data_IF_106112405012
#
_entry.id   IF_106112405012
#
_cell.length_a   1.000
_cell.length_b   1.000
_cell.length_c   1.000
_cell.angle_alpha   90.00
_cell.angle_beta   90.00
_cell.angle_gamma   90.00
#
_symmetry.space_group_name_H-M   'P 1'
#
loop_
_entity.id
_entity.type
_entity.pdbx_description
1 polymer ?
#
# COMPACT_ATOMS: atom_id res chain seq x y z
N UNK A 1 29.66 13.76 -10.09
CA UNK A 1 29.29 14.78 -8.78
C UNK A 1 28.85 14.32 -8.31
N UNK A 2 29.44 13.12 -7.07
CA UNK A 2 28.38 12.62 -6.75
C UNK A 2 27.78 13.98 -5.17
N UNK A 3 26.91 14.34 -5.06
CA UNK A 3 26.05 15.15 -4.34
C UNK A 3 26.10 14.15 -2.79
N UNK A 4 27.03 14.20 -1.96
CA UNK A 4 26.58 13.44 -0.44
C UNK A 4 25.65 14.30 0.31
N UNK A 5 24.52 13.90 -0.48
CA UNK A 5 23.09 14.71 0.80
C UNK A 5 23.18 14.09 2.28
N UNK A 6 24.29 14.15 2.79
CA UNK A 6 24.35 13.57 4.35
C UNK A 6 22.90 14.70 4.87
N UNK A 7 21.68 14.17 4.63
CA UNK A 7 20.45 14.13 5.67
C UNK A 7 20.76 13.84 7.15
N UNK A 8 20.78 14.87 7.57
CA UNK A 8 20.80 15.13 9.34
C UNK A 8 19.45 14.73 9.72
N UNK A 9 19.60 13.91 10.06
CA UNK A 9 18.56 12.76 11.25
C UNK A 9 17.46 13.96 11.26
N UNK A 10 16.46 14.04 10.99
CA UNK A 10 15.40 15.10 10.94
C UNK A 10 14.61 14.72 12.65
N UNK A 11 14.77 15.65 13.30
CA UNK A 11 14.14 15.05 14.97
C UNK A 11 12.75 15.34 14.73
N UNK A 12 11.82 14.02 14.84
CA UNK A 12 10.70 14.01 14.40
C UNK A 12 9.42 15.19 15.80
N UNK A 13 10.38 15.05 16.54
CA UNK A 13 9.31 16.04 17.99
C UNK A 13 9.18 17.36 17.63
N UNK A 14 10.23 17.87 16.97
CA UNK A 14 9.89 19.54 17.07
C UNK A 14 8.63 19.69 16.43
N UNK A 15 7.82 19.19 15.21
CA UNK A 15 7.03 19.68 15.10
C UNK A 15 5.73 18.53 14.70
N UNK A 16 4.78 18.45 16.18
CA UNK A 16 3.69 17.75 16.34
C UNK A 16 2.53 17.54 14.98
N UNK A 17 2.25 18.89 14.57
CA UNK A 17 1.33 19.25 13.95
C UNK A 17 1.40 18.58 12.65
N UNK A 18 3.34 18.31 12.11
CA UNK A 18 2.89 17.74 10.58
C UNK A 18 3.37 16.26 10.96
N UNK A 19 4.04 16.09 11.91
CA UNK A 19 4.54 14.27 12.37
C UNK A 19 3.66 13.70 12.82
N UNK A 20 2.48 14.52 13.36
CA UNK A 20 1.52 14.12 14.46
C UNK A 20 2.25 13.70 15.87
N UNK A 21 1.27 13.90 17.28
CA UNK A 21 1.70 13.76 17.99
C UNK A 21 2.02 12.48 19.07
N UNK A 22 1.36 11.62 18.90
CA UNK A 22 2.64 10.46 19.13
C UNK A 22 3.98 10.11 18.96
N UNK A 23 4.72 9.94 19.69
CA UNK A 23 6.24 9.97 19.43
C UNK A 23 6.97 8.38 19.38
N UNK A 24 5.46 7.26 18.96
CA UNK A 24 6.21 6.09 18.66
C UNK A 24 7.07 5.83 17.78
N UNK A 25 8.30 5.57 17.55
CA UNK A 25 9.49 5.47 16.84
C UNK A 25 8.93 4.04 16.25
N UNK A 26 9.30 3.41 14.91
CA UNK A 26 10.30 2.68 14.12
C UNK A 26 8.40 1.37 13.80
N UNK A 27 7.46 2.39 13.89
CA UNK A 27 6.25 1.91 13.13
C UNK A 27 5.88 1.36 11.95
N UNK A 28 6.29 0.55 11.36
CA UNK A 28 5.88 -0.09 9.82
C UNK A 28 4.98 -0.31 8.94
N UNK A 29 3.98 -1.01 9.90
CA UNK A 29 2.49 -0.83 9.26
C UNK A 29 1.62 -0.49 10.46
N UNK A 30 0.16 -0.75 10.37
CA UNK A 30 -0.55 -0.33 11.26
C UNK A 30 -2.07 -1.26 10.87
N UNK A 31 -2.25 -1.99 10.74
CA UNK A 31 -3.50 -3.13 10.32
C UNK A 31 -5.25 -2.99 11.52
N UNK A 32 -6.07 -3.46 10.75
CA UNK A 32 -7.33 -3.19 11.56
C UNK A 32 -7.41 -4.87 11.42
N UNK A 33 -7.58 -5.58 12.99
CA UNK A 33 -7.70 -6.75 12.71
C UNK A 33 -9.44 -7.58 12.59
N UNK A 34 -10.33 -6.35 11.64
CA UNK A 34 -11.71 -7.09 10.95
C UNK A 34 -12.28 -7.10 12.34
N UNK A 35 -12.60 -6.79 13.99
CA UNK A 35 -13.36 -6.80 14.71
C UNK A 35 -13.28 -5.18 15.73
N UNK A 36 -11.74 -5.43 16.68
CA UNK A 36 -12.15 -4.06 17.76
C UNK A 36 -10.73 -3.69 17.80
N UNK A 37 -9.64 -4.30 17.22
CA UNK A 37 -8.07 -4.13 17.23
C UNK A 37 -7.78 -3.38 16.36
N UNK A 38 -6.75 -2.79 16.77
CA UNK A 38 -5.68 -2.23 15.69
C UNK A 38 -4.62 -3.09 16.21
N UNK A 39 -3.64 -3.81 15.09
CA UNK A 39 -2.09 -4.27 15.34
C UNK A 39 -0.92 -3.19 14.70
N UNK A 40 -0.67 -3.09 15.54
CA UNK A 40 0.66 -1.85 15.36
C UNK A 40 1.84 -3.11 15.07
N UNK A 41 3.05 -2.87 13.87
CA UNK A 41 4.09 -3.85 13.39
C UNK A 41 5.42 -2.85 13.58
N UNK A 42 6.08 -2.90 14.04
CA UNK A 42 7.46 -1.87 14.58
C UNK A 42 8.54 -2.82 14.40
N UNK A 43 9.60 -2.28 13.17
CA UNK A 43 10.98 -2.87 13.28
C UNK A 43 11.87 -1.72 13.72
N UNK A 44 12.82 -2.85 14.52
CA UNK A 44 14.08 -2.49 15.37
C UNK A 44 14.79 -3.74 14.45
N UNK A 45 15.82 -3.05 13.53
CA UNK A 45 17.00 -3.63 13.16
C UNK A 45 16.27 -4.70 12.28
N UNK A 46 16.50 -5.61 12.76
CA UNK A 46 16.16 -7.07 11.59
C UNK A 46 14.99 -8.01 12.44
N UNK A 47 14.24 -6.99 13.68
CA UNK A 47 13.37 -7.66 14.38
C UNK A 47 12.34 -6.93 14.10
N UNK A 48 11.45 -7.83 13.63
CA UNK A 48 9.74 -7.13 13.77
C UNK A 48 9.09 -7.45 14.85
N UNK A 49 8.26 -6.83 15.36
CA UNK A 49 7.20 -7.08 16.70
C UNK A 49 6.41 -6.54 16.50
N UNK A 50 5.09 -7.17 16.93
CA UNK A 50 3.67 -6.44 17.11
C UNK A 50 2.64 -6.61 18.40
N UNK A 51 2.31 -5.19 18.51
CA UNK A 51 1.67 -5.01 19.65
C UNK A 51 -0.50 -4.83 19.18
N UNK A 52 -1.29 -5.06 19.59
CA UNK A 52 -2.63 -4.91 19.33
C UNK A 52 -2.98 -3.92 21.02
N UNK A 53 -4.08 -2.99 20.06
CA UNK A 53 -4.71 -1.86 20.94
C UNK A 53 -6.18 -1.74 20.88
N UNK A 54 -6.88 -1.51 21.59
CA UNK A 54 -8.21 -1.62 21.40
C UNK A 54 -8.03 -0.10 20.30
N UNK A 55 -9.02 -0.42 19.52
CA UNK A 55 -9.72 0.58 18.86
C UNK A 55 -11.37 1.32 18.91
N UNK A 56 -11.77 2.13 18.94
CA UNK A 56 -12.91 2.62 18.78
C UNK A 56 -13.28 3.49 17.78
N UNK A 57 -14.06 3.09 16.64
CA UNK A 57 -14.25 4.47 15.46
C UNK A 57 -15.74 5.19 15.89
N UNK A 58 -14.90 6.14 15.12
CA UNK A 58 -15.71 7.36 15.58
C UNK A 58 -16.91 8.01 14.20
N UNK A 59 -17.21 8.89 14.19
CA UNK A 59 -18.24 9.80 13.36
C UNK A 59 -17.96 11.10 14.13
N UNK A 60 -18.05 12.49 12.95
CA UNK A 60 -18.34 13.72 13.30
C UNK A 60 -19.96 14.35 13.17
N UNK A 61 -20.09 14.79 14.17
CA UNK A 61 -21.63 15.26 13.82
C UNK A 61 -21.68 17.07 14.06
N UNK A 62 -22.17 17.57 13.50
CA UNK A 62 -23.07 18.71 13.61
C UNK A 62 -24.22 18.93 15.03
N UNK A 63 -24.65 18.07 14.98
CA UNK A 63 -25.23 17.55 16.59
C UNK A 63 -25.76 16.16 17.19
N UNK A 64 -25.47 16.50 18.25
CA UNK A 64 -26.06 15.32 18.99
C UNK A 64 -27.77 14.61 18.87
N UNK A 65 -28.70 15.33 18.61
CA UNK A 65 -29.97 15.09 17.80
C UNK A 65 -30.15 13.81 17.08
N UNK A 66 -28.82 13.90 16.18
CA UNK A 66 -29.06 12.70 15.25
C UNK A 66 -29.00 11.20 16.28
N UNK A 67 -28.22 11.44 16.91
CA UNK A 67 -28.05 10.12 17.32
C UNK A 67 -29.78 9.69 18.35
N UNK A 68 -30.53 10.45 18.44
CA UNK A 68 -31.81 10.32 19.09
C UNK A 68 -32.82 9.23 18.23
N UNK A 69 -32.85 7.82 19.21
CA UNK A 69 -33.08 6.80 18.85
C UNK A 69 -32.38 5.62 18.39
N UNK A 70 -30.88 5.93 18.49
CA UNK A 70 -30.09 5.24 19.01
C UNK A 70 -29.57 4.51 19.95
N UNK A 71 -29.86 2.87 19.94
CA UNK A 71 -29.58 2.06 21.45
C UNK A 71 -28.33 1.75 21.76
N UNK A 72 -27.65 2.03 20.25
CA UNK A 72 -26.40 1.16 20.86
C UNK A 72 -25.31 2.23 22.36
N UNK A 73 -24.10 1.47 22.69
CA UNK A 73 -23.22 2.40 23.05
C UNK A 73 -22.33 3.53 22.60
N UNK A 74 -22.15 4.48 22.95
CA UNK A 74 -21.25 5.86 22.95
C UNK A 74 -20.76 6.57 23.52
N UNK A 75 -19.45 6.99 23.29
CA UNK A 75 -19.36 8.56 24.12
C UNK A 75 -19.52 9.31 22.82
N UNK A 76 -20.18 10.56 23.47
CA UNK A 76 -19.60 11.71 22.42
C UNK A 76 -19.17 12.80 23.50
N UNK A 77 -18.10 13.76 22.51
CA UNK A 77 -16.87 14.86 22.94
C UNK A 77 -17.48 15.86 22.62
N UNK A 78 -18.30 17.49 22.90
CA UNK A 78 -17.76 18.29 22.63
C UNK A 78 -16.83 19.24 22.12
N UNK A 79 -16.49 19.02 20.52
CA UNK A 79 -15.40 19.98 20.16
C UNK A 79 -15.54 21.26 21.07
N UNK A 80 -14.39 21.98 20.73
CA UNK A 80 -14.28 23.21 20.82
C UNK A 80 -14.69 24.73 19.83
N UNK A 81 -15.22 25.27 19.93
CA UNK A 81 -15.54 26.05 18.49
C UNK A 81 -16.36 26.06 17.96
N UNK A 82 -17.53 26.43 16.96
CA UNK A 82 -18.52 27.12 16.34
C UNK A 82 -18.47 26.08 14.78
N UNK A 83 -17.64 25.92 14.78
CA UNK A 83 -17.37 25.22 13.47
C UNK A 83 -18.53 23.98 13.22
N UNK A 84 -18.26 23.46 11.68
CA UNK A 84 -19.68 22.72 11.40
C UNK A 84 -20.52 21.32 12.22
N UNK A 85 -18.54 20.43 12.48
CA UNK A 85 -19.03 19.15 13.12
C UNK A 85 -18.35 19.59 15.08
N UNK A 86 -19.47 19.86 15.41
CA UNK A 86 -19.34 19.96 16.70
C UNK A 86 -18.47 18.73 17.71
N UNK A 87 -18.87 17.28 17.25
CA UNK A 87 -19.26 16.23 18.38
C UNK A 87 -18.58 15.28 17.40
N UNK A 88 -17.49 14.80 18.59
CA UNK A 88 -16.92 13.52 18.21
C UNK A 88 -17.57 12.46 18.60
N UNK A 89 -18.02 11.58 17.89
CA UNK A 89 -18.76 10.49 18.77
C UNK A 89 -18.08 9.09 18.46
N UNK A 90 -17.55 8.39 19.50
CA UNK A 90 -16.42 7.47 19.48
C UNK A 90 -17.80 6.13 20.09
N UNK A 91 -17.30 4.68 19.40
CA UNK A 91 -18.69 4.00 19.20
C UNK A 91 -17.65 2.65 20.00
N UNK A 92 -18.21 1.42 20.20
CA UNK A 92 -17.42 0.20 20.61
C UNK A 92 -16.78 -0.45 19.51
N UNK A 93 -17.36 -0.70 18.90
CA UNK A 93 -17.00 -1.73 17.54
C UNK A 93 -17.26 -0.95 16.16
N UNK A 94 -16.71 -1.47 14.95
CA UNK A 94 -16.80 -0.75 13.83
C UNK A 94 -18.13 -1.65 13.61
N UNK A 95 -18.72 -2.33 13.37
CA UNK A 95 -20.04 -3.03 13.13
C UNK A 95 -20.89 -1.79 13.82
N UNK A 96 -20.67 -1.32 15.03
CA UNK A 96 -21.59 -0.10 15.63
C UNK A 96 -21.82 1.05 14.93
N UNK A 97 -20.72 0.88 14.33
CA UNK A 97 -20.15 2.62 13.27
C UNK A 97 -21.09 1.77 12.05
N UNK A 98 -21.08 0.77 11.81
CA UNK A 98 -21.97 0.31 10.27
C UNK A 98 -23.61 0.47 10.17
N UNK A 99 -23.76 0.24 11.45
CA UNK A 99 -25.39 0.39 11.77
C UNK A 99 -25.49 1.71 12.17
N UNK A 100 -24.99 2.48 12.93
CA UNK A 100 -25.23 3.68 13.09
C UNK A 100 -25.20 4.60 11.43
N UNK A 101 -24.36 4.44 11.21
CA UNK A 101 -24.67 4.66 9.24
C UNK A 101 -25.74 4.70 8.44
N UNK A 102 -26.24 2.94 9.04
CA UNK A 102 -27.99 3.11 8.62
C UNK A 102 -28.82 3.62 9.23
N UNK A 103 -28.60 3.98 10.69
CA UNK A 103 -29.67 4.81 11.38
C UNK A 103 -29.64 6.16 10.89
N UNK A 104 -28.03 6.87 10.77
CA UNK A 104 -28.66 8.35 10.08
C UNK A 104 -29.51 8.75 8.57
N UNK A 105 -28.56 7.42 7.75
CA UNK A 105 -29.83 7.49 6.83
C UNK A 105 -31.06 7.44 6.64
N UNK A 106 -31.62 6.52 7.36
CA UNK A 106 -32.74 6.33 7.91
C UNK A 106 -33.31 7.88 8.43
N UNK A 107 -32.39 8.30 9.44
CA UNK A 107 -33.14 9.54 9.88
C UNK A 107 -32.98 10.69 9.07
N UNK A 108 -32.25 11.01 8.29
CA UNK A 108 -31.60 12.09 7.23
C UNK A 108 -32.33 12.04 6.11
N UNK A 109 -31.94 10.92 5.25
CA UNK A 109 -31.89 10.97 3.84
C UNK A 109 -30.35 11.15 3.26
N UNK A 110 -29.38 11.01 4.11
CA UNK A 110 -28.17 11.34 3.61
C UNK A 110 -26.99 10.16 3.38
N UNK A 111 -26.45 10.15 2.69
CA UNK A 111 -25.52 9.15 2.71
C UNK A 111 -23.84 9.87 3.16
N UNK A 112 -22.57 9.14 3.86
CA UNK A 112 -21.82 9.76 3.66
C UNK A 112 -21.26 10.78 2.62
N UNK A 113 -21.36 10.52 1.16
CA UNK A 113 -21.32 11.36 -0.21
C UNK A 113 -22.20 12.30 -0.06
N UNK A 114 -23.32 12.71 0.16
CA UNK A 114 -23.62 13.51 0.47
C UNK A 114 -23.04 14.95 0.78
N UNK A 115 -23.39 15.92 0.03
CA UNK A 115 -22.88 17.27 0.80
C UNK A 115 -23.54 17.82 1.71
N UNK A 116 -24.61 17.41 2.06
CA UNK A 116 -25.51 18.36 2.96
C UNK A 116 -25.68 17.54 4.54
N UNK A 117 -24.49 16.28 4.22
CA UNK A 117 -24.91 15.02 5.27
C UNK A 117 -23.93 15.67 6.43
N UNK A 118 -25.14 15.89 7.56
CA UNK A 118 -24.84 16.33 9.02
C UNK A 118 -23.72 16.10 9.57
N UNK A 119 -23.31 14.53 9.26
CA UNK A 119 -22.33 13.70 9.81
C UNK A 119 -21.15 13.61 8.71
N UNK A 120 -19.74 13.13 9.35
CA UNK A 120 -18.77 12.71 8.42
C UNK A 120 -17.91 11.72 9.10
N UNK A 121 -18.04 10.58 8.38
CA UNK A 121 -16.84 9.22 8.78
C UNK A 121 -15.92 9.01 7.73
N UNK A 122 -14.88 8.18 7.90
CA UNK A 122 -14.19 7.64 7.15
C UNK A 122 -13.88 6.07 6.96
N UNK A 123 -14.45 5.53 5.80
CA UNK A 123 -14.77 4.26 5.82
C UNK A 123 -13.36 3.33 5.94
N UNK A 124 -12.50 3.87 6.37
CA UNK A 124 -10.98 3.17 6.76
C UNK A 124 -10.69 2.93 8.17
N UNK A 125 -10.94 1.93 8.97
CA UNK A 125 -10.67 1.95 9.98
C UNK A 125 -9.28 2.20 10.68
N UNK A 126 -8.12 1.84 9.92
CA UNK A 126 -6.94 2.17 10.25
C UNK A 126 -6.56 4.11 9.93
N UNK A 127 -6.91 3.87 9.19
CA UNK A 127 -7.19 5.62 8.94
C UNK A 127 -7.81 6.56 10.09
N UNK A 128 -8.91 6.02 10.67
CA UNK A 128 -9.40 6.25 11.43
C UNK A 128 -8.39 6.05 12.87
N UNK A 129 -8.22 5.49 13.09
CA UNK A 129 -7.06 4.65 14.22
C UNK A 129 -5.93 5.95 14.08
N UNK A 130 -5.07 6.35 12.77
CA UNK A 130 -3.80 7.06 12.94
C UNK A 130 -4.31 9.07 12.99
N UNK A 131 -5.44 9.18 12.51
CA UNK A 131 -6.29 10.36 13.20
C UNK A 131 -6.32 10.89 14.45
N UNK A 132 -7.09 9.25 15.20
CA UNK A 132 -7.25 9.66 16.53
C UNK A 132 -6.22 9.63 17.69
N UNK A 133 -5.13 8.39 17.10
CA UNK A 133 -3.77 8.15 18.13
C UNK A 133 -3.06 9.46 18.09
N UNK A 134 -2.88 9.79 16.52
CA UNK A 134 -1.42 10.70 16.11
C UNK A 134 -0.56 10.18 15.73
N UNK A 135 -0.69 9.23 15.70
CA UNK A 135 0.46 8.49 15.21
C UNK A 135 0.95 8.53 13.78
N UNK A 136 2.10 8.08 12.96
CA UNK A 136 2.63 8.37 11.64
C UNK A 136 3.56 6.84 11.53
N UNK A 137 3.34 6.64 10.55
CA UNK A 137 4.46 5.93 10.19
C UNK A 137 5.82 6.09 10.12
N UNK A 138 7.03 5.26 10.42
CA UNK A 138 8.52 5.11 10.12
C UNK A 138 9.04 6.39 10.44
N UNK A 139 8.55 6.72 11.50
CA UNK A 139 9.33 7.97 12.56
C UNK A 139 10.32 7.36 13.18
N UNK A 140 11.65 8.13 13.11
CA UNK A 140 13.11 7.49 13.81
C UNK A 140 13.59 6.67 12.63
N UNK A 141 12.86 6.39 11.30
CA UNK A 141 13.08 5.52 10.57
C UNK A 141 14.11 6.47 9.09
N UNK A 142 14.95 5.86 8.31
CA UNK A 142 15.29 6.00 6.98
C UNK A 142 14.60 4.69 5.93
N UNK A 143 14.53 5.50 4.65
CA UNK A 143 14.02 4.60 3.44
C UNK A 143 14.79 3.49 3.59
N UNK A 144 16.05 3.43 3.41
CA UNK A 144 16.86 2.39 3.67
C UNK A 144 17.20 1.35 4.61
N UNK A 145 16.06 2.03 6.02
CA UNK A 145 15.98 1.10 7.11
C UNK A 145 14.87 0.07 6.48
N UNK A 146 14.16 -0.03 5.68
CA UNK A 146 13.05 -0.79 5.83
C UNK A 146 13.26 -1.67 4.48
N UNK A 147 12.75 -3.18 4.76
CA UNK A 147 12.91 -3.88 4.26
C UNK A 147 12.06 -4.19 2.82
N UNK A 148 12.89 -3.97 1.84
CA UNK A 148 11.91 -3.83 0.45
C UNK A 148 12.33 -5.06 -0.51
N UNK A 149 11.26 -6.12 -0.65
CA UNK A 149 11.58 -7.11 -1.45
C UNK A 149 11.19 -6.49 -2.71
N UNK A 150 11.34 -7.27 -3.80
CA UNK A 150 10.82 -6.70 -5.40
C UNK A 150 10.41 -8.42 -5.21
N UNK A 151 9.41 -8.58 -6.37
CA UNK A 151 9.46 -9.05 -6.90
C UNK A 151 8.78 -9.31 -8.25
N UNK A 152 9.12 -10.55 -9.09
CA UNK A 152 8.60 -10.25 -10.65
C UNK A 152 8.33 -11.33 -11.18
N UNK A 153 7.71 -12.18 -12.34
CA UNK A 153 7.22 -13.27 -12.77
C UNK A 153 7.31 -12.97 -14.22
N UNK A 154 8.05 -14.53 -15.00
CA UNK A 154 7.91 -14.81 -16.14
C UNK A 154 6.62 -16.04 -16.61
N UNK A 155 6.11 -15.47 -17.55
CA UNK A 155 4.96 -16.47 -18.14
C UNK A 155 5.33 -17.39 -19.07
N UNK A 156 4.64 -18.40 -19.35
CA UNK A 156 4.79 -19.30 -20.69
C UNK A 156 3.70 -18.84 -21.49
N UNK A 157 3.47 -18.51 -22.85
CA UNK A 157 2.79 -17.84 -23.47
C UNK A 157 2.53 -19.36 -24.62
N UNK A 158 1.67 -20.06 -24.83
CA UNK A 158 0.76 -21.10 -25.51
C UNK A 158 1.20 -20.99 -26.52
N UNK A 159 1.22 -21.83 -27.72
CA UNK A 159 1.10 -21.33 -28.88
C UNK A 159 0.42 -20.19 -29.93
N UNK A 160 0.80 -19.98 -31.30
CA UNK A 160 -0.89 -19.40 -31.69
C UNK A 160 -1.26 -18.01 -30.57
N UNK A 161 -0.87 -17.90 -29.78
CA UNK A 161 -1.13 -16.47 -28.77
C UNK A 161 -0.10 -15.59 -29.12
N UNK A 162 -0.65 -14.63 -28.37
CA UNK A 162 0.11 -12.98 -28.23
C UNK A 162 0.14 -12.82 -27.27
N UNK A 163 -0.67 -13.00 -26.39
CA UNK A 163 -0.16 -12.61 -24.72
C UNK A 163 -0.55 -13.97 -23.83
N UNK A 164 0.19 -14.72 -22.75
CA UNK A 164 -0.37 -15.06 -21.40
C UNK A 164 -1.73 -15.21 -21.08
N UNK A 165 -2.22 -15.74 -20.55
CA UNK A 165 -3.33 -15.61 -20.06
C UNK A 165 -3.46 -16.96 -18.67
N UNK A 166 -3.81 -16.19 -17.40
CA UNK A 166 -3.32 -16.90 -16.20
C UNK A 166 -4.75 -18.04 -16.05
N UNK A 167 -5.67 -18.21 -16.92
CA UNK A 167 -6.70 -19.23 -17.18
C UNK A 167 -6.64 -20.21 -17.70
N UNK A 168 -5.23 -20.08 -18.67
CA UNK A 168 -5.15 -21.33 -19.55
C UNK A 168 -4.11 -21.84 -19.07
N UNK A 169 -4.11 -23.56 -19.73
CA UNK A 169 -3.57 -24.33 -18.91
C UNK A 169 -2.03 -24.56 -18.81
N UNK A 170 -1.97 -24.23 -20.06
CA UNK A 170 -0.17 -24.20 -20.93
C UNK A 170 0.56 -22.55 -20.45
N UNK A 171 -0.08 -21.92 -19.91
CA UNK A 171 0.26 -20.18 -19.91
C UNK A 171 0.81 -20.66 -18.05
N UNK A 172 1.69 -20.87 -18.07
CA UNK A 172 1.84 -21.16 -16.41
C UNK A 172 3.23 -20.34 -16.39
N UNK A 173 3.72 -19.85 -14.99
CA UNK A 173 4.73 -19.45 -14.06
C UNK A 173 5.75 -20.22 -14.62
N UNK A 174 6.81 -19.30 -14.93
CA UNK A 174 8.11 -20.37 -15.68
C UNK A 174 9.30 -19.48 -14.69
N UNK A 175 9.19 -18.71 -14.10
CA UNK A 175 10.53 -18.02 -13.64
C UNK A 175 9.79 -17.18 -12.47
N UNK A 176 9.91 -17.26 -10.95
CA UNK A 176 9.54 -16.27 -10.00
C UNK A 176 10.97 -15.59 -9.55
N UNK A 177 11.11 -14.58 -9.22
CA UNK A 177 12.36 -13.62 -9.46
C UNK A 177 11.95 -12.55 -8.25
N UNK A 178 12.82 -13.10 -7.25
CA UNK A 178 13.23 -12.26 -5.84
C UNK A 178 14.53 -11.46 -5.56
N UNK A 179 14.37 -10.14 -5.19
CA UNK A 179 15.37 -9.56 -4.57
C UNK A 179 14.81 -8.98 -3.56
N UNK A 180 16.15 -8.19 -2.53
CA UNK A 180 15.66 -7.82 -1.29
C UNK A 180 16.82 -6.22 -1.56
N UNK A 181 16.29 -4.90 -0.67
CA UNK A 181 17.24 -3.91 -0.47
C UNK A 181 18.60 -4.52 0.66
N UNK A 182 18.39 -5.50 0.90
CA UNK A 182 19.93 -6.21 1.67
C UNK A 182 20.81 -6.52 0.38
N UNK A 183 20.46 -6.87 -0.88
CA UNK A 183 21.42 -7.34 -1.98
C UNK A 183 20.89 -8.99 -1.89
N UNK A 184 19.95 -9.69 -0.97
CA UNK A 184 19.71 -10.69 -1.47
C UNK A 184 18.89 -10.86 -2.80
N UNK A 185 18.99 -11.80 -3.30
CA UNK A 185 18.50 -12.70 -4.59
C UNK A 185 18.04 -13.80 -4.30
N UNK A 186 17.15 -14.42 -4.98
CA UNK A 186 16.58 -15.41 -5.47
C UNK A 186 15.41 -16.00 -6.40
N UNK A 187 15.78 -16.97 -7.09
CA UNK A 187 15.02 -17.26 -8.26
C UNK A 187 14.42 -18.54 -7.84
N UNK A 188 13.25 -18.85 -8.72
CA UNK A 188 12.31 -20.13 -8.81
C UNK A 188 11.94 -20.32 -9.84
N UNK A 189 12.40 -21.51 -10.26
CA UNK A 189 12.56 -21.57 -11.94
C UNK A 189 11.48 -22.83 -11.77
N UNK A 190 10.75 -22.94 -12.66
CA UNK A 190 10.21 -24.19 -13.33
C UNK A 190 10.68 -25.16 -13.83
N UNK A 191 12.05 -24.87 -14.54
CA UNK A 191 12.68 -26.31 -14.49
C UNK A 191 13.16 -27.02 -12.89
N UNK A 192 13.23 -26.75 -12.32
CA UNK A 192 13.57 -27.07 -10.97
C UNK A 192 12.11 -27.66 -9.93
N UNK A 193 11.18 -27.09 -10.30
CA UNK A 193 9.64 -27.25 -9.10
C UNK A 193 8.44 -27.16 -10.35
N UNK A 194 7.82 -27.53 -9.57
CA UNK A 194 6.25 -27.81 -10.56
C UNK A 194 5.79 -26.30 -10.40
N UNK A 195 4.26 -25.81 -10.86
CA UNK A 195 4.17 -24.54 -10.41
C UNK A 195 3.63 -24.52 -9.10
N UNK A 196 2.68 -25.49 -8.74
CA UNK A 196 2.16 -25.30 -7.12
C UNK A 196 3.53 -25.45 -6.25
N UNK A 197 4.67 -25.94 -6.49
CA UNK A 197 5.73 -25.98 -5.82
C UNK A 197 6.15 -24.47 -5.97
N UNK A 198 6.24 -23.63 -7.14
CA UNK A 198 7.05 -22.66 -6.75
C UNK A 198 6.21 -21.37 -6.12
N UNK A 199 4.96 -21.40 -5.96
CA UNK A 199 3.94 -21.02 -5.55
C UNK A 199 3.91 -21.13 -3.97
N UNK A 200 4.29 -22.00 -3.53
CA UNK A 200 4.56 -22.75 -2.15
C UNK A 200 5.80 -22.36 -1.69
N UNK A 201 7.02 -22.22 -2.27
CA UNK A 201 8.25 -21.69 -2.27
C UNK A 201 8.47 -20.14 -2.46
N UNK A 202 7.71 -19.51 -3.01
CA UNK A 202 7.72 -17.93 -2.82
C UNK A 202 6.83 -17.37 -1.94
N UNK A 203 5.87 -18.08 -1.28
CA UNK A 203 5.08 -17.78 -0.10
C UNK A 203 6.50 -18.33 1.32
N UNK A 204 6.99 -18.99 0.89
CA UNK A 204 7.70 -19.26 2.31
C UNK A 204 9.35 -18.62 2.32
N UNK A 205 9.57 -17.96 1.06
CA UNK A 205 10.60 -16.64 1.17
C UNK A 205 10.02 -15.76 1.10
N UNK A 206 9.08 -14.84 0.99
CA UNK A 206 8.78 -13.98 1.24
C UNK A 206 8.53 -13.58 2.86
N UNK A 207 7.92 -15.05 3.51
CA UNK A 207 8.04 -14.76 5.07
C UNK A 207 9.04 -14.48 5.67
N UNK A 208 10.02 -16.03 5.09
CA UNK A 208 11.35 -16.21 5.85
C UNK A 208 12.11 -14.86 5.67
N UNK A 209 11.86 -13.75 4.71
CA UNK A 209 12.45 -12.44 4.57
C UNK A 209 11.99 -11.54 5.20
N UNK A 210 10.70 -11.54 5.97
CA UNK A 210 9.61 -10.50 6.64
C UNK A 210 9.44 -9.49 5.87
N UNK A 211 9.37 -8.83 4.61
CA UNK A 211 9.86 -7.42 4.39
C UNK A 211 8.71 -6.78 4.63
N UNK A 212 8.71 -5.16 5.03
CA UNK A 212 7.95 -4.30 5.35
C UNK A 212 7.11 -3.73 3.92
N UNK A 213 7.79 -4.26 2.62
CA UNK A 213 7.36 -3.71 1.56
C UNK A 213 7.92 -4.71 0.57
N UNK A 214 6.48 -5.20 -0.36
CA UNK A 214 6.59 -5.74 -1.63
C UNK A 214 6.59 -4.75 -2.99
N UNK A 215 6.92 -4.91 -3.67
CA UNK A 215 7.77 -3.86 -4.93
C UNK A 215 7.78 -4.66 -5.94
N UNK A 216 7.23 -4.03 -7.29
CA UNK A 216 6.74 -4.54 -8.61
C UNK A 216 6.69 -3.99 -9.82
N UNK A 217 7.04 -3.65 -11.10
CA UNK A 217 6.66 -3.00 -11.80
C UNK A 217 5.52 -3.27 -12.57
N UNK A 218 4.53 -2.47 -12.07
CA UNK A 218 3.00 -3.09 -12.96
C UNK A 218 2.31 -4.02 -12.05
N UNK A 219 2.90 -4.12 -10.91
CA UNK A 219 2.78 -5.35 -9.82
C UNK A 219 1.01 -5.55 -9.63
N UNK A 220 0.33 -4.58 -9.83
CA UNK A 220 -1.51 -4.93 -9.03
C UNK A 220 -1.91 -5.17 -10.71
N UNK A 221 -1.18 -4.80 -11.82
CA UNK A 221 -1.99 -5.42 -12.90
C UNK A 221 -1.50 -6.45 -13.62
N UNK A 222 -0.42 -7.42 -13.55
CA UNK A 222 -0.10 -8.46 -13.65
C UNK A 222 0.63 -8.79 -12.96
N UNK A 223 1.19 -9.02 -12.19
CA UNK A 223 2.32 -10.10 -11.22
C UNK A 223 1.28 -10.83 -10.22
N UNK A 224 0.78 -9.68 -9.41
CA UNK A 224 0.28 -10.65 -8.19
C UNK A 224 -1.45 -10.88 -9.16
N UNK A 225 -2.03 -10.73 -9.99
CA UNK A 225 -3.17 -10.75 -11.01
C UNK A 225 -2.65 -12.57 -11.19
N UNK A 226 -1.69 -12.76 -12.19
CA UNK A 226 -1.27 -13.98 -12.37
C UNK A 226 -1.17 -14.78 -11.25
N UNK A 227 -0.35 -14.52 -10.28
CA UNK A 227 -0.54 -15.36 -9.19
C UNK A 227 -1.53 -15.68 -8.40
N UNK A 228 -2.50 -14.71 -7.93
CA UNK A 228 -3.77 -15.21 -7.36
C UNK A 228 -4.64 -16.16 -8.41
N UNK A 229 -4.33 -15.78 -9.83
CA UNK A 229 -5.09 -16.92 -10.22
C UNK A 229 -4.70 -17.92 -10.44
N UNK A 230 -3.64 -18.43 -10.36
CA UNK A 230 -2.71 -20.13 -10.92
C UNK A 230 -2.76 -19.94 -9.17
N UNK A 231 -2.47 -19.29 -7.74
CA UNK A 231 -2.71 -19.63 -6.74
C UNK A 231 -3.91 -20.35 -6.55
N UNK A 232 -4.60 -20.03 -6.87
CA UNK A 232 -6.61 -20.65 -6.73
C UNK A 232 -6.47 -21.81 -7.21
N UNK A 233 -5.95 -21.88 -8.51
CA UNK A 233 -6.01 -23.16 -9.67
C UNK A 233 -5.49 -24.20 -8.54
N UNK A 234 -4.56 -24.29 -7.87
CA UNK A 234 -3.81 -25.25 -7.42
C UNK A 234 -3.97 -25.29 -6.22
N UNK A 235 -4.99 -24.38 -5.24
CA UNK A 235 -4.91 -24.25 -4.14
C UNK A 235 -4.20 -23.98 -3.43
N UNK A 236 -3.51 -22.95 -3.48
CA UNK A 236 -1.97 -22.80 -2.66
C UNK A 236 -2.68 -21.65 -1.85
N UNK A 237 -2.55 -21.73 -0.50
CA UNK A 237 -2.88 -20.21 0.29
C UNK A 237 -1.88 -19.35 0.10
N UNK A 238 -1.89 -17.91 -0.72
CA UNK A 238 -0.65 -17.15 -1.08
C UNK A 238 -1.00 -16.34 0.64
N UNK A 239 -0.42 -17.06 1.67
CA UNK A 239 -0.38 -16.87 3.12
C UNK A 239 1.01 -15.65 3.46
N UNK A 240 1.16 -14.37 2.21
CA UNK A 240 1.96 -13.75 2.12
C UNK A 240 2.10 -12.19 3.25
N UNK A 241 0.85 -12.39 4.01
CA UNK A 241 0.87 -11.30 5.28
C UNK A 241 1.36 -11.95 6.62
N UNK A 242 1.51 -10.92 7.43
CA UNK A 242 2.45 -11.11 8.99
C UNK A 242 1.30 -12.05 9.43
N UNK A 243 1.44 -12.81 10.51
CA UNK A 243 0.65 -14.07 11.22
C UNK A 243 -0.26 -14.77 10.16
N UNK A 244 0.40 -15.25 9.14
CA UNK A 244 0.28 -15.95 8.15
C UNK A 244 -1.35 -15.85 7.57
N UNK A 245 -1.61 -14.46 7.91
CA UNK A 245 -2.68 -13.95 6.63
C UNK A 245 -2.62 -14.04 5.39
N UNK A 246 -3.59 -14.27 5.08
CA UNK A 246 -3.67 -14.60 3.16
C UNK A 246 -4.13 -13.01 2.84
N UNK A 247 -3.47 -12.78 1.48
CA UNK A 247 -3.73 -11.56 0.85
C UNK A 247 -4.99 -11.41 0.38
N UNK A 248 -5.42 -10.33 0.34
CA UNK A 248 -7.10 -9.63 -0.16
C UNK A 248 -6.68 -8.97 -1.36
N UNK A 249 -7.77 -8.89 -2.13
CA UNK A 249 -7.84 -8.42 -3.16
C UNK A 249 -9.34 -7.85 -3.33
N UNK A 250 -9.37 -6.31 -4.01
CA UNK A 250 -10.63 -6.01 -4.74
C UNK A 250 -10.32 -5.16 -5.60
N UNK A 251 -11.24 -4.80 -6.77
CA UNK A 251 -11.67 -3.75 -7.69
C UNK A 251 -11.25 -2.21 -7.29
N UNK A 252 -10.36 -1.31 -7.45
CA UNK A 252 -10.08 0.19 -6.90
C UNK A 252 -9.52 0.95 -8.21
N UNK A 253 -9.88 2.21 -7.80
CA UNK A 253 -9.91 2.86 -9.02
C UNK A 253 -8.57 4.83 -8.13
N UNK A 254 -8.03 5.23 -8.94
CA UNK A 254 -7.03 6.23 -8.27
C UNK A 254 -6.99 7.19 -9.43
N UNK A 255 -6.60 8.52 -9.17
CA UNK A 255 -6.29 9.53 -10.37
C UNK A 255 -5.10 9.70 -10.51
N UNK A 256 -4.32 10.04 -11.35
CA UNK A 256 -3.24 10.54 -12.23
C UNK A 256 -3.52 11.71 -12.80
N UNK A 257 -3.22 13.22 -12.64
CA UNK A 257 -3.45 14.15 -12.84
C UNK A 257 -5.17 13.96 -13.25
N UNK A 258 -5.93 14.44 -14.39
CA UNK A 258 -6.97 13.91 -15.02
C UNK A 258 -7.39 12.39 -15.41
N UNK A 259 -6.41 11.82 -15.60
CA UNK A 259 -7.03 9.73 -15.65
C UNK A 259 -7.19 9.56 -14.37
N UNK A 260 -8.26 8.43 -14.39
CA UNK A 260 -9.08 7.58 -13.73
C UNK A 260 -8.02 6.32 -14.04
N UNK A 261 -7.37 5.46 -13.62
CA UNK A 261 -6.94 4.55 -13.76
C UNK A 261 -7.95 3.26 -12.47
N UNK A 262 -8.48 2.34 -13.30
CA UNK A 262 -8.81 1.37 -12.90
C UNK A 262 -7.79 0.21 -11.98
N UNK A 263 -8.18 -0.65 -11.39
CA UNK A 263 -6.54 -1.24 -11.01
C UNK A 263 -6.94 -2.49 -9.67
N UNK A 264 -6.87 -3.53 -9.96
CA UNK A 264 -7.05 -4.48 -8.85
C UNK A 264 -5.95 -4.48 -7.68
N UNK A 265 -6.74 -3.52 -6.55
CA UNK A 265 -5.59 -3.46 -5.33
C UNK A 265 -5.47 -4.66 -4.30
N UNK A 266 -4.42 -4.83 -3.96
CA UNK A 266 -4.26 -5.84 -3.58
C UNK A 266 -3.48 -5.48 -1.84
N UNK A 267 -3.71 -5.86 -0.65
CA UNK A 267 -3.25 -5.95 0.36
C UNK A 267 -2.77 -6.88 0.79
N UNK A 268 -1.67 -6.72 1.48
CA UNK A 268 -0.69 -7.61 2.66
C UNK A 268 -0.75 -7.54 4.02
N UNK A 269 -1.08 -7.80 4.80
CA UNK A 269 -1.44 -7.76 5.83
C UNK A 269 -0.10 -7.71 6.62
N UNK A 270 0.11 -6.39 7.17
CA UNK A 270 1.26 -6.64 8.30
C UNK A 270 2.81 -5.64 7.11
N UNK A 271 2.31 -5.41 5.44
CA UNK A 271 3.41 -5.36 4.46
C UNK A 271 2.32 -4.18 3.57
N UNK A 272 2.89 -3.54 2.69
CA UNK A 272 3.18 -2.83 1.95
C UNK A 272 3.08 -3.29 0.69
N UNK A 273 2.31 -3.00 -0.57
CA UNK A 273 2.23 -3.51 -1.93
C UNK A 273 3.49 -1.64 -2.38
N UNK A 274 3.91 -1.42 -3.50
CA UNK A 274 4.38 0.02 -3.90
C UNK A 274 4.33 -0.77 -5.67
N UNK A 275 4.10 -0.21 -6.26
CA UNK A 275 4.11 -0.76 -7.98
C UNK A 275 4.77 0.99 -8.46
N UNK A 276 6.36 0.24 -8.86
CA UNK A 276 6.94 1.37 -10.04
C UNK A 276 6.74 1.49 -10.89
N UNK A 277 5.82 1.09 -11.45
CA UNK A 277 4.65 1.74 -12.93
C UNK A 277 3.98 2.84 -12.54
N UNK A 278 3.19 3.13 -10.96
CA UNK A 278 2.50 4.05 -10.89
C UNK A 278 3.52 4.97 -10.31
N UNK A 279 4.50 4.85 -9.89
CA UNK A 279 5.10 5.80 -9.43
C UNK A 279 6.07 6.41 -10.57
N UNK A 280 6.30 5.54 -11.78
CA UNK A 280 6.99 6.24 -12.77
C UNK A 280 5.61 7.35 -13.89
N UNK A 281 4.18 6.90 -13.32
CA UNK A 281 3.28 7.85 -13.98
C UNK A 281 3.38 9.08 -13.45
N UNK A 282 3.20 9.10 -12.26
CA UNK A 282 2.94 9.86 -10.84
C UNK A 282 4.01 10.87 -11.19
N UNK A 283 5.56 10.42 -11.60
CA UNK A 283 6.78 11.36 -12.25
C UNK A 283 6.54 12.04 -12.98
N UNK A 284 5.91 11.09 -13.90
CA UNK A 284 5.55 11.73 -15.39
C UNK A 284 4.77 12.99 -15.33
N UNK A 285 3.80 12.88 -14.29
CA UNK A 285 2.97 14.33 -14.43
C UNK A 285 3.62 15.68 -14.33
N UNK A 286 4.62 15.91 -13.95
CA UNK A 286 5.23 17.07 -13.54
C UNK A 286 6.69 16.84 -14.67
N UNK A 287 7.40 16.46 -14.92
CA UNK A 287 8.38 15.78 -15.90
C UNK A 287 8.27 15.71 -17.14
N UNK A 288 7.62 14.70 -17.12
CA UNK A 288 6.67 14.93 -18.97
C UNK A 288 7.58 14.29 -20.17
N UNK A 289 9.07 13.77 -19.50
CA UNK A 289 9.97 13.72 -19.98
C UNK A 289 10.25 11.67 -20.60
N UNK A 290 9.02 11.14 -20.07
CA UNK A 290 9.37 9.52 -19.94
C UNK A 290 8.05 9.45 -21.28
N UNK A 291 9.25 8.36 -22.68
CA UNK A 291 9.02 7.86 -23.52
C UNK A 291 7.82 6.74 -23.23
N UNK A 292 7.55 6.00 -22.54
CA UNK A 292 7.13 4.53 -22.13
C UNK A 292 7.39 4.88 -20.64
N UNK A 293 6.31 3.78 -19.89
CA UNK A 293 6.34 3.82 -18.34
C UNK A 293 6.78 2.22 -18.27
N UNK A 294 7.21 1.53 -19.02
CA UNK A 294 7.75 -0.01 -18.72
C UNK A 294 9.12 -0.46 -18.93
N UNK A 295 8.99 -0.75 -17.58
CA UNK A 295 10.42 -1.24 -16.59
C UNK A 295 11.97 -0.45 -17.45
N UNK A 296 11.94 -1.44 -18.93
CA UNK A 296 13.01 -0.85 -19.38
C UNK A 296 13.29 0.20 -19.79
N UNK A 297 12.37 1.13 -20.21
CA UNK A 297 12.45 2.63 -20.39
C UNK A 297 13.08 3.07 -19.36
N UNK A 298 12.19 3.17 -18.16
CA UNK A 298 12.51 4.07 -17.13
C UNK A 298 13.43 3.76 -16.43
N UNK A 299 14.56 2.54 -16.13
CA UNK A 299 15.38 2.33 -16.03
C UNK A 299 16.70 2.77 -16.82
N UNK A 300 16.44 3.10 -17.95
CA UNK A 300 17.25 3.56 -19.04
C UNK A 300 17.24 5.13 -18.87
N UNK A 301 16.19 5.59 -18.56
CA UNK A 301 15.75 7.02 -18.29
C UNK A 301 16.45 7.58 -16.97
N UNK A 302 16.68 6.71 -15.83
CA UNK A 302 16.98 6.79 -14.60
C UNK A 302 18.65 6.49 -14.83
N UNK A 303 19.01 6.01 -15.92
CA UNK A 303 20.46 5.37 -15.68
C UNK A 303 20.67 4.44 -14.75
N UNK A 304 19.54 3.69 -14.52
CA UNK A 304 20.30 2.20 -13.47
C UNK A 304 19.67 1.23 -14.66
N UNK A 305 19.69 1.25 -15.34
CA UNK A 305 20.09 -0.04 -16.06
C UNK A 305 21.62 -0.36 -16.27
N UNK A 306 21.51 -2.14 -15.88
CA UNK A 306 23.02 -2.83 -16.07
C UNK A 306 23.39 -2.59 -17.43
N UNK A 307 24.94 -2.02 -17.75
CA UNK A 307 25.62 -1.77 -18.76
C UNK A 307 25.47 -3.48 -19.53
N UNK A 308 25.31 -4.67 -18.38
CA UNK A 308 25.26 -6.19 -19.08
C UNK A 308 24.06 -6.40 -18.85
N UNK A 309 23.27 -5.45 -18.97
CA UNK A 309 21.37 -6.07 -18.93
C UNK A 309 20.76 -6.82 -20.21
N UNK A 310 20.57 -8.01 -19.90
CA UNK A 310 19.90 -9.21 -20.79
C UNK A 310 18.80 -8.46 -21.26
N UNK A 311 18.43 -8.56 -22.41
CA UNK A 311 17.09 -8.22 -23.21
C UNK A 311 16.89 -9.17 -23.82
N UNK A 312 14.98 -9.69 -23.64
CA UNK A 312 14.58 -10.51 -24.17
C UNK A 312 13.24 -10.12 -24.81
N UNK A 313 12.80 -10.11 -26.17
CA UNK A 313 11.69 -10.01 -26.70
C UNK A 313 10.72 -10.54 -25.68
N UNK A 314 9.53 -10.24 -25.69
CA UNK A 314 8.13 -10.85 -24.90
C UNK A 314 8.11 -11.97 -25.30
N UNK A 315 7.81 -11.74 -27.25
CA UNK A 315 7.12 -12.88 -27.69
C UNK A 315 7.99 -14.40 -27.44
N UNK A 316 9.45 -14.11 -26.86
CA UNK A 316 10.36 -14.57 -27.34
C UNK A 316 10.48 -15.39 -25.53
N UNK A 317 9.89 -14.95 -24.68
CA UNK A 317 10.23 -15.58 -23.32
C UNK A 317 9.72 -17.27 -22.96
N UNK A 318 8.58 -17.37 -24.07
CA UNK A 318 8.60 -19.31 -23.85
C UNK A 318 9.78 -20.12 -24.43
N UNK A 319 10.36 -19.53 -25.72
CA UNK A 319 11.33 -20.24 -26.75
C UNK A 319 12.94 -20.27 -25.44
N UNK A 320 12.90 -18.74 -24.73
CA UNK A 320 14.11 -18.42 -23.90
C UNK A 320 14.21 -19.83 -22.72
N UNK A 321 12.97 -19.99 -22.10
CA UNK A 321 12.74 -20.65 -21.24
C UNK A 321 12.94 -22.27 -21.69
N UNK A 322 12.61 -22.58 -22.95
CA UNK A 322 12.87 -23.93 -23.31
C UNK A 322 13.63 -24.38 -23.58
N UNK A 323 14.81 -23.36 -24.51
CA UNK A 323 16.29 -23.70 -24.85
C UNK A 323 17.80 -22.42 -24.26
N UNK A 324 17.20 -22.01 -23.52
CA UNK A 324 18.06 -21.01 -22.93
C UNK A 324 17.63 -20.29 -21.54
N UNK A 325 17.37 -21.44 -20.39
CA UNK A 325 16.74 -21.00 -19.10
C UNK A 325 17.59 -19.87 -18.20
N UNK A 326 18.96 -20.30 -18.48
CA UNK A 326 19.93 -19.46 -17.55
C UNK A 326 19.93 -17.93 -18.13
N UNK A 327 19.88 -17.58 -19.84
CA UNK A 327 19.22 -15.88 -19.83
C UNK A 327 18.23 -16.09 -19.59
N UNK A 328 16.93 -16.17 -18.90
CA UNK A 328 15.93 -16.15 -18.82
C UNK A 328 16.21 -15.89 -17.36
N UNK A 329 16.25 -16.38 -16.28
CA UNK A 329 16.95 -16.75 -15.04
C UNK A 329 18.25 -15.43 -15.49
N UNK A 330 18.82 -14.87 -15.77
CA UNK A 330 19.59 -13.35 -15.86
C UNK A 330 18.35 -12.34 -16.21
N UNK A 331 17.87 -12.23 -16.91
CA UNK A 331 16.48 -11.42 -17.68
C UNK A 331 15.60 -10.78 -16.44
N UNK A 332 15.23 -11.83 -15.42
CA UNK A 332 13.80 -12.18 -14.45
C UNK A 332 14.51 -11.24 -13.11
N UNK A 333 16.39 -11.43 -13.14
CA UNK A 333 17.46 -10.96 -11.87
C UNK A 333 17.34 -9.17 -12.11
N UNK A 334 17.74 -8.93 -13.58
CA UNK A 334 18.06 -7.93 -14.12
C UNK A 334 16.35 -6.69 -13.56
N UNK A 335 15.34 -7.68 -13.71
CA UNK A 335 13.85 -7.03 -13.75
C UNK A 335 14.20 -6.33 -12.46
N UNK A 336 14.05 -7.44 -11.25
CA UNK A 336 13.74 -7.54 -10.00
C UNK A 336 15.03 -5.71 -9.25
N UNK A 337 16.35 -6.07 -9.97
CA UNK A 337 17.06 -5.03 -9.96
C UNK A 337 17.19 -3.96 -10.03
N UNK A 338 16.58 -3.54 -11.60
CA UNK A 338 15.64 -2.59 -11.90
C UNK A 338 14.83 -1.74 -11.08
N UNK A 339 13.55 -2.71 -10.78
CA UNK A 339 12.70 -2.14 -9.84
C UNK A 339 13.17 -1.95 -8.50
N UNK A 340 14.15 -2.13 -7.91
CA UNK A 340 14.46 -2.24 -6.92
C UNK A 340 15.34 -0.36 -6.78
N UNK A 341 15.85 -0.36 -7.82
CA UNK A 341 16.92 0.67 -7.92
C UNK A 341 15.61 2.02 -8.71
N UNK A 342 14.26 1.65 -9.33
CA UNK A 342 13.49 3.20 -9.79
C UNK A 342 12.76 3.33 -8.49
N UNK A 343 12.67 2.43 -7.37
CA UNK A 343 11.98 2.06 -6.18
C UNK A 343 12.67 2.92 -5.43
N UNK A 344 13.92 2.87 -5.38
CA UNK A 344 14.89 3.76 -4.78
C UNK A 344 14.76 4.95 -4.81
N UNK A 345 14.70 5.73 -6.15
CA UNK A 345 15.01 6.89 -7.07
C UNK A 345 13.04 7.48 -6.17
N UNK A 346 12.31 7.02 -6.90
CA UNK A 346 10.95 7.54 -6.83
C UNK A 346 9.78 7.22 -5.66
N UNK A 347 10.45 6.29 -5.09
CA UNK A 347 9.25 5.35 -3.81
C UNK A 347 9.92 6.50 -2.46
N UNK A 348 10.70 7.07 -2.28
CA UNK A 348 11.19 8.33 -1.41
C UNK A 348 10.55 8.95 -0.89
N UNK A 349 9.87 9.83 -1.76
CA UNK A 349 9.18 11.17 -1.76
C UNK A 349 8.01 10.85 -1.01
N UNK A 350 7.23 9.23 -1.42
CA UNK A 350 5.92 9.02 -0.63
C UNK A 350 6.42 8.30 0.53
N UNK A 351 7.56 7.92 0.71
CA UNK A 351 8.09 7.63 1.98
C UNK A 351 7.98 8.74 3.38
N UNK A 352 8.61 9.90 3.01
CA UNK A 352 8.76 10.79 3.81
C UNK A 352 7.18 11.29 3.77
N UNK A 353 6.21 11.62 2.56
CA UNK A 353 5.25 11.77 2.83
C UNK A 353 3.89 10.84 4.31
N UNK A 354 4.43 10.17 4.19
CA UNK A 354 4.16 8.86 5.04
C UNK A 354 4.51 8.76 6.57
N UNK A 355 5.44 10.11 7.28
CA UNK A 355 6.02 10.24 8.29
C UNK A 355 4.83 11.26 8.59
N UNK A 356 4.22 12.03 7.82
CA UNK A 356 3.79 13.14 8.04
C UNK A 356 2.04 13.04 7.86
N UNK A 357 1.88 12.54 6.89
CA UNK A 357 0.28 11.87 6.19
C UNK A 357 -0.59 10.87 7.22
N UNK A 358 -1.14 10.71 7.99
CA UNK A 358 -2.09 9.37 8.72
C UNK A 358 -2.12 8.38 7.61
N UNK A 359 -1.74 7.77 6.58
CA UNK A 359 -1.80 7.17 5.87
C UNK A 359 -1.05 6.09 5.83
N UNK A 360 -1.05 4.81 5.34
CA UNK A 360 -0.07 3.43 5.14
C UNK A 360 0.62 4.09 4.12
N UNK A 361 2.02 3.66 3.84
CA UNK A 361 2.55 3.65 2.99
C UNK A 361 1.87 3.27 1.26
N UNK A 362 1.51 2.42 1.19
CA UNK A 362 0.75 2.08 -0.12
C UNK A 362 -0.27 3.27 0.06
N UNK A 363 -1.33 3.49 0.52
CA UNK A 363 -2.73 3.99 0.62
C UNK A 363 -1.77 5.88 0.25
N UNK A 364 -0.48 6.37 1.00
CA UNK A 364 0.07 8.02 0.88
C UNK A 364 0.46 8.03 -1.03
N UNK A 365 0.99 6.80 -0.98
CA UNK A 365 0.91 7.11 -3.02
C UNK A 365 -0.14 7.21 -3.67
N UNK A 366 -1.20 6.90 -3.52
CA UNK A 366 -2.57 6.29 -4.64
C UNK A 366 -3.32 7.92 -3.95
N UNK A 367 -3.57 8.22 -2.80
CA UNK A 367 -4.60 9.42 -2.31
C UNK A 367 -3.72 10.78 -2.75
N UNK A 368 -4.75 11.49 -3.75
CA UNK A 368 -4.33 13.12 -3.91
C UNK A 368 -3.73 13.79 -3.16
N UNK A 369 -2.96 15.00 -3.23
CA UNK A 369 -2.38 15.63 -2.21
C UNK A 369 -3.53 16.77 -1.39
N UNK A 370 -4.43 16.84 -2.18
CA UNK A 370 -5.78 17.45 -1.10
C UNK A 370 -6.50 16.75 0.08
N UNK A 371 -6.44 15.12 -0.53
CA UNK A 371 -6.78 14.36 0.22
C UNK A 371 -6.01 14.27 1.56
N UNK A 372 -4.64 14.50 1.28
CA UNK A 372 -3.58 13.72 2.17
C UNK A 372 -4.10 15.15 2.93
N UNK A 373 -3.74 16.46 2.49
CA UNK A 373 -3.68 17.86 3.11
C UNK A 373 -5.07 17.78 4.45
N UNK A 374 -5.86 17.04 4.06
CA UNK A 374 -7.26 17.71 4.69
C UNK A 374 -7.34 16.67 5.64
N UNK A 375 -6.91 15.13 5.59
CA UNK A 375 -6.68 14.58 6.39
C UNK A 375 -5.96 14.61 7.73
N UNK A 376 -4.54 15.42 7.69
CA UNK A 376 -3.61 16.13 8.37
C UNK A 376 -4.53 17.09 8.97
N UNK A 377 -5.04 18.14 8.61
CA UNK A 377 -6.08 19.20 9.34
C UNK A 377 -6.97 18.51 10.38
N UNK A 378 -7.88 17.16 9.72
CA UNK A 378 -8.31 16.51 10.52
C UNK A 378 -7.97 16.16 11.25
N UNK A 379 -6.47 15.15 11.83
CA UNK A 379 -5.89 14.92 12.65
C UNK A 379 -5.49 16.04 13.64
N UNK A 380 -4.98 17.27 13.56
CA UNK A 380 -4.97 18.50 14.20
C UNK A 380 -6.08 18.85 15.17
N UNK A 381 -7.49 19.14 14.19
CA UNK A 381 -8.53 19.44 15.04
C UNK A 381 -8.69 18.48 15.78
N UNK A 382 -9.36 17.34 15.64
CA UNK A 382 -9.55 15.83 16.70
C UNK A 382 -8.50 15.91 17.54
N UNK A 383 -7.01 16.03 17.48
CA UNK A 383 -6.19 16.12 18.79
C UNK A 383 -5.77 17.41 19.53
N UNK A 384 -6.68 18.42 18.73
CA UNK A 384 -6.42 19.84 19.79
C UNK A 384 -8.04 19.91 20.73
N UNK A 385 -8.87 18.82 20.30
CA UNK A 385 -10.19 19.35 20.62
C UNK A 385 -11.29 20.04 20.33
N UNK A 386 -10.67 20.78 18.54
CA UNK A 386 -11.42 21.69 18.29
C UNK A 386 -12.68 21.35 17.20
N UNK A 387 -13.79 21.80 16.65
CA UNK A 387 -14.94 21.85 16.09
C UNK A 387 -14.05 21.77 14.58
N UNK A 388 -14.53 20.67 13.69
CA UNK A 388 -14.18 20.71 12.44
C UNK A 388 -14.98 21.24 11.33
N UNK A 389 -14.40 22.29 10.62
CA UNK A 389 -15.09 22.72 9.26
C UNK A 389 -15.67 22.09 8.98
N UNK A 390 -16.49 22.08 7.51
CA UNK A 390 -17.21 21.22 6.90
C UNK A 390 -16.43 21.30 5.29
N UNK A 391 -15.82 20.46 5.12
CA UNK A 391 -15.22 20.98 3.84
C UNK A 391 -15.78 20.93 2.34
N UNK A 392 -15.85 22.23 1.90
CA UNK A 392 -16.40 22.98 0.65
C UNK A 392 -15.86 21.78 -0.47
N UNK A 393 -17.23 21.23 -1.29
CA UNK A 393 -16.65 20.48 -2.81
C UNK A 393 -15.73 21.58 -2.94
N UNK A 394 -14.70 21.67 -3.55
CA UNK A 394 -14.13 22.06 -4.68
C UNK A 394 -14.31 21.49 -6.29
#
# INVERSE_FOLDING_TARGET
MQMDLKFKKVSFHENAILFGRDSTPYITAVEFDGKNSIEIFCREKNKVTSMKVAFKPFVLLEETAFMDGWDGTYEAKRLKGDAYYKYLVLLETWADLQLLLKHFKKKTGATPASLSAPFFYLNDPVHQYLLISGQTLFKEMLYGDLLRLQLDIETYCAEGYEFSNPHRVEDRITLISLSDSSGWEHVISGKEYDEKEMLEVMVEQINLRDPDVIEGHNIFNFDLVYIEARARRFKVPLAIGRNKQTIKSHSSRFNIAERTISYKKFEVYGRHIVDTYLLAQMYDVTARNLESYGLKNVARHFNVASPDRTYIDPDKLSWYYDNKPDELIKYGLDDVRETRAISEILGQSFYYQTQIFPYSFQNAIIRGNATKINSLFIREYINSGNSIPRTSPT
#
